data_IF_925736366377
#
_entry.id   IF_925736366377
#
_cell.length_a   1.000
_cell.length_b   1.000
_cell.length_c   1.000
_cell.angle_alpha   90.00
_cell.angle_beta   90.00
_cell.angle_gamma   90.00
#
_symmetry.space_group_name_H-M   'P 1'
#
loop_
_entity.id
_entity.type
_entity.pdbx_description
1 polymer ?
#
# COMPACT_ATOMS: atom_id res chain seq x y z
N UNK A 1 -3.47 5.58 -7.56
CA UNK A 1 -2.08 6.69 -6.74
C UNK A 1 -0.99 6.98 -7.19
N UNK A 2 0.29 7.85 -7.17
CA UNK A 2 1.69 7.45 -7.09
C UNK A 2 1.93 7.88 -5.59
N UNK A 3 3.09 7.12 -5.21
CA UNK A 3 3.84 7.20 -3.98
C UNK A 3 5.36 7.15 -4.33
N UNK A 4 5.91 8.13 -3.68
CA UNK A 4 7.57 7.88 -4.15
C UNK A 4 7.68 7.34 -2.74
N UNK A 5 8.22 5.76 -2.70
CA UNK A 5 8.94 5.17 -1.60
C UNK A 5 9.95 5.55 -1.20
N UNK A 6 10.52 5.75 -0.10
CA UNK A 6 12.15 6.23 0.21
C UNK A 6 12.61 4.83 0.53
N UNK A 7 14.00 4.97 0.41
CA UNK A 7 14.85 3.44 0.95
C UNK A 7 14.63 3.06 3.05
N UNK A 8 14.66 2.15 3.40
CA UNK A 8 14.64 2.09 4.61
C UNK A 8 13.21 1.60 4.85
N UNK A 9 12.11 1.81 4.25
CA UNK A 9 10.63 1.46 4.50
C UNK A 9 10.03 0.10 3.57
N UNK A 10 9.51 -0.96 4.28
CA UNK A 10 9.28 -1.48 4.45
C UNK A 10 7.73 -1.40 3.39
N UNK A 11 7.16 -2.41 2.48
CA UNK A 11 6.24 -2.21 1.81
C UNK A 11 5.00 -2.93 2.53
N UNK A 12 5.37 -3.85 2.87
CA UNK A 12 3.84 -4.96 3.66
C UNK A 12 4.50 -5.55 4.77
N UNK A 13 3.60 -5.84 5.47
CA UNK A 13 3.70 -6.61 6.94
C UNK A 13 4.37 -7.93 7.02
N UNK A 14 5.73 -7.99 7.82
CA UNK A 14 6.38 -9.12 7.60
C UNK A 14 6.61 -9.97 9.10
N UNK A 15 7.06 -10.91 8.84
CA UNK A 15 7.72 -11.79 10.31
C UNK A 15 8.30 -10.71 11.30
N UNK A 16 8.08 -10.32 12.17
CA UNK A 16 8.73 -9.03 13.55
C UNK A 16 8.73 -8.04 12.77
N UNK A 17 8.45 -7.30 11.87
CA UNK A 17 7.03 -5.65 11.81
C UNK A 17 5.93 -5.80 10.97
N UNK A 18 5.29 -5.27 11.82
CA UNK A 18 3.98 -5.41 11.71
C UNK A 18 3.74 -4.01 11.81
N UNK A 19 4.01 -2.86 11.80
CA UNK A 19 4.05 -1.82 11.63
C UNK A 19 5.09 -0.76 11.20
N UNK A 20 5.14 0.66 11.14
CA UNK A 20 5.84 1.00 10.24
C UNK A 20 5.90 0.75 8.58
N UNK A 21 5.09 0.05 8.31
CA UNK A 21 5.28 -0.10 6.68
C UNK A 21 4.45 0.64 5.64
N UNK A 22 5.02 1.10 4.45
CA UNK A 22 4.22 1.36 3.39
C UNK A 22 2.32 0.99 3.61
N UNK A 23 2.54 0.00 3.76
CA UNK A 23 0.74 -0.35 3.68
C UNK A 23 -0.04 0.04 4.83
N UNK A 24 0.83 0.23 6.20
CA UNK A 24 -0.02 0.90 7.43
C UNK A 24 -0.55 2.61 7.25
N UNK A 25 1.20 3.21 6.90
CA UNK A 25 0.56 4.56 5.86
C UNK A 25 -0.19 4.87 4.85
N UNK A 26 -0.77 3.99 3.79
CA UNK A 26 -2.06 3.72 3.06
C UNK A 26 -2.95 3.77 3.48
N UNK A 27 -3.35 2.83 4.97
CA UNK A 27 -4.56 2.64 5.57
C UNK A 27 -5.22 3.97 6.21
N UNK A 28 -3.73 4.39 7.37
CA UNK A 28 -3.95 5.70 7.93
C UNK A 28 -4.26 6.89 6.99
N UNK A 29 -3.83 6.91 5.74
CA UNK A 29 -4.51 7.86 4.91
C UNK A 29 -5.69 7.87 4.38
N UNK A 30 -6.47 7.15 3.96
CA UNK A 30 -7.58 6.67 3.59
C UNK A 30 -8.59 6.64 4.13
N UNK A 31 -8.46 5.91 5.49
CA UNK A 31 -9.00 5.94 7.25
C UNK A 31 -9.13 7.87 6.66
N UNK A 32 -8.41 8.78 6.96
CA UNK A 32 -8.33 10.06 7.34
C UNK A 32 -9.57 11.02 6.20
N UNK A 33 -9.37 10.22 4.60
CA UNK A 33 -9.72 10.63 3.46
C UNK A 33 -10.77 9.76 3.48
N UNK A 34 -12.37 9.47 4.53
CA UNK A 34 -13.07 8.99 4.46
C UNK A 34 -13.58 7.79 2.94
N UNK A 35 -12.34 7.07 2.74
CA UNK A 35 -12.51 6.90 1.45
C UNK A 35 -12.86 5.48 1.19
N UNK A 36 -14.41 5.65 1.46
CA UNK A 36 -15.20 4.11 1.75
C UNK A 36 -14.91 3.35 0.21
N UNK A 37 -14.74 3.71 -0.64
CA UNK A 37 -14.57 2.57 -2.04
C UNK A 37 -12.86 2.42 -2.09
N UNK A 38 -12.23 2.51 -0.75
CA UNK A 38 -10.62 2.01 -0.82
C UNK A 38 -11.11 0.50 -1.10
N UNK A 39 -9.89 -0.24 -2.00
CA UNK A 39 -9.37 -1.80 -2.04
C UNK A 39 -9.65 -2.21 -0.52
N UNK A 40 -10.86 -2.86 -0.79
CA UNK A 40 -11.81 -3.30 0.90
C UNK A 40 -10.64 -4.30 1.33
N UNK A 41 -11.22 -3.88 3.29
CA UNK A 41 -10.52 -4.23 4.29
C UNK A 41 -10.39 -6.20 4.46
N UNK A 42 -10.82 -6.68 3.43
CA UNK A 42 -10.61 -8.39 2.71
C UNK A 42 -9.59 -8.60 2.14
N UNK A 43 -9.24 -7.71 1.78
CA UNK A 43 -7.73 -8.07 0.87
C UNK A 43 -6.13 -8.30 1.56
N UNK A 44 -5.65 -9.36 1.78
CA UNK A 44 -4.30 -9.40 2.23
C UNK A 44 -3.27 -8.03 2.20
N UNK A 45 -2.94 -7.23 0.83
CA UNK A 45 -2.43 -6.34 0.28
C UNK A 45 -3.01 -5.00 -0.05
N UNK A 46 -4.31 -4.65 0.41
CA UNK A 46 -5.22 -4.01 -0.19
C UNK A 46 -4.52 -2.49 -1.02
N UNK A 47 -4.70 -2.21 -1.94
CA UNK A 47 -4.15 -1.66 -2.96
C UNK A 47 -2.17 -1.58 -3.50
N UNK A 48 -2.37 -2.72 -2.88
CA UNK A 48 -0.41 -2.70 -3.31
C UNK A 48 -0.73 -3.62 -4.29
N UNK A 49 -0.31 -2.94 -5.64
CA UNK A 49 -0.08 -4.17 -7.05
C UNK A 49 1.47 -4.85 -7.20
N UNK A 50 2.25 -4.23 -6.92
CA UNK A 50 3.43 -4.53 -7.18
C UNK A 50 4.64 -4.13 -5.47
N UNK A 51 5.57 -4.51 -5.76
CA UNK A 51 6.52 -3.96 -4.28
C UNK A 51 7.54 -3.44 -4.41
N UNK A 52 8.26 -2.91 -3.73
CA UNK A 52 10.31 -2.69 -3.68
C UNK A 52 10.70 -2.83 -2.70
N UNK A 53 11.79 -3.19 -2.62
CA UNK A 53 12.30 -3.73 -1.86
C UNK A 53 12.57 -2.85 -0.26
N UNK A 54 12.91 -3.53 0.83
CA UNK A 54 13.14 -2.27 2.11
C UNK A 54 14.13 -1.13 1.61
N UNK A 55 15.04 -1.33 1.14
CA UNK A 55 16.17 -0.73 0.68
C UNK A 55 16.57 -0.06 -0.57
N UNK A 56 15.19 -0.40 -1.65
CA UNK A 56 15.23 0.17 -2.70
C UNK A 56 14.67 1.69 -2.24
N UNK A 57 14.11 2.77 -2.97
CA UNK A 57 13.67 3.75 -3.54
C UNK A 57 13.42 3.95 -4.43
N UNK A 58 12.17 4.54 -4.72
CA UNK A 58 11.07 5.02 -6.13
C UNK A 58 9.84 4.90 -5.79
N UNK A 59 9.25 4.89 -7.19
CA UNK A 59 7.99 5.13 -7.50
C UNK A 59 6.85 3.72 -7.16
N UNK A 60 5.82 3.76 -6.76
CA UNK A 60 5.03 3.11 -6.28
C UNK A 60 3.70 3.35 -7.05
N UNK A 61 2.87 2.39 -7.62
CA UNK A 61 1.62 2.55 -7.93
C UNK A 61 0.44 2.17 -6.92
N UNK A 62 -0.27 2.62 -6.36
CA UNK A 62 -1.60 2.42 -5.40
C UNK A 62 -2.78 2.58 -6.23
N UNK A 63 -3.37 0.99 -6.31
CA UNK A 63 -4.73 0.92 -6.77
C UNK A 63 -5.85 1.49 -5.43
N UNK A 64 -6.68 2.63 -5.84
CA UNK A 64 -7.35 3.34 -5.06
C UNK A 64 -9.11 2.42 -4.99
N UNK A 65 -9.13 1.55 -6.15
CA UNK A 65 -10.66 0.73 -5.99
C UNK A 65 -10.36 -0.37 -6.42
N UNK A 66 -11.23 -1.53 -6.44
CA UNK A 66 -11.31 -2.47 -6.52
C UNK A 66 -11.18 -2.81 -8.16
N UNK A 67 -11.74 -2.26 -8.62
CA UNK A 67 -11.52 -2.54 -10.03
C UNK A 67 -10.24 -2.07 -10.36
N UNK A 68 -9.66 -0.89 -10.26
CA UNK A 68 -7.92 -0.70 -10.41
C UNK A 68 -6.85 -1.78 -9.94
N UNK A 69 -7.28 -2.10 -9.17
CA UNK A 69 -6.57 -3.05 -8.48
C UNK A 69 -6.57 -4.80 -8.99
N UNK A 70 -7.77 -4.84 -9.50
CA UNK A 70 -8.15 -6.16 -10.41
C UNK A 70 -7.53 -5.88 -11.99
N UNK A 71 -7.35 -4.98 -11.94
CA UNK A 71 -6.59 -4.25 -13.85
C UNK A 71 -5.15 -4.05 -13.97
N UNK A 72 -5.01 -3.96 -12.61
CA UNK A 72 -3.22 -3.44 -11.96
C UNK A 72 -2.46 -4.67 -11.46
N UNK A 73 -3.24 -5.67 -10.62
CA UNK A 73 -2.15 -6.58 -9.81
C UNK A 73 -2.56 -8.16 -10.71
#
# INVERSE_FOLDING_TARGET
>A
MIVNKPAGVVVHPTSGIWSGTLLNALLGHFQKANTEKTVGSFLPRPGLVHRLDKDTSGVMVVAKTSEAHRVLG
#
